data_IF_864050384469
#
_entry.id   IF_864050384469
#
_cell.length_a   1.000
_cell.length_b   1.000
_cell.length_c   1.000
_cell.angle_alpha   90.00
_cell.angle_beta   90.00
_cell.angle_gamma   90.00
#
_symmetry.space_group_name_H-M   'P 1'
#
loop_
_entity.id
_entity.type
_entity.pdbx_description
1 polymer ?
#
# COMPACT_ATOMS: atom_id res chain seq x y z
N UNK A 1 -6.83 27.56 -100.42
CA UNK A 1 -7.72 26.69 -100.72
C UNK A 1 -7.64 25.45 -99.66
N UNK A 2 -8.22 25.79 -98.37
CA UNK A 2 -9.02 24.86 -97.35
C UNK A 2 -7.94 24.05 -96.62
N UNK A 3 -7.47 24.85 -95.40
CA UNK A 3 -7.47 24.01 -94.27
C UNK A 3 -8.41 22.72 -94.00
N UNK A 4 -7.96 21.87 -93.56
CA UNK A 4 -9.29 21.14 -92.86
C UNK A 4 -7.99 20.18 -91.64
N UNK A 5 -8.45 19.92 -90.51
CA UNK A 5 -8.14 19.58 -89.00
C UNK A 5 -8.27 18.35 -89.14
N UNK A 6 -7.16 17.46 -88.61
CA UNK A 6 -7.28 15.91 -87.98
C UNK A 6 -6.82 16.21 -86.58
N UNK A 7 -7.05 16.27 -85.82
CA UNK A 7 -6.62 15.86 -83.55
C UNK A 7 -6.12 14.49 -84.08
N UNK A 8 -5.11 14.25 -83.56
CA UNK A 8 -4.74 12.59 -83.28
C UNK A 8 -4.61 12.58 -81.32
N UNK A 9 -5.38 12.58 -80.93
CA UNK A 9 -5.24 12.24 -79.20
C UNK A 9 -4.20 10.84 -79.21
N UNK A 10 -2.46 11.03 -78.73
CA UNK A 10 -1.99 10.09 -78.58
C UNK A 10 -2.10 9.74 -76.87
N UNK A 11 -2.61 8.71 -75.99
CA UNK A 11 -2.88 8.13 -75.20
C UNK A 11 -1.44 7.77 -74.17
N UNK A 12 -1.35 8.62 -73.52
CA UNK A 12 -0.02 7.98 -72.96
C UNK A 12 -0.10 6.78 -71.71
N UNK A 13 0.51 5.57 -72.45
CA UNK A 13 0.51 4.72 -71.04
C UNK A 13 1.76 4.74 -70.52
N UNK A 14 1.34 4.64 -69.06
CA UNK A 14 3.12 4.27 -68.49
C UNK A 14 3.20 3.13 -68.26
N UNK A 15 4.27 2.74 -68.88
CA UNK A 15 5.04 1.83 -68.56
C UNK A 15 5.54 1.81 -67.35
N UNK A 16 4.94 0.81 -66.52
CA UNK A 16 5.44 0.07 -64.61
C UNK A 16 6.90 -0.30 -64.75
N UNK A 17 7.89 0.70 -65.42
CA UNK A 17 9.24 -0.33 -64.72
C UNK A 17 9.11 -0.55 -63.05
N UNK A 18 8.61 -1.30 -62.55
CA UNK A 18 8.85 -1.80 -61.03
C UNK A 18 10.43 -2.06 -61.04
N UNK A 19 11.26 -1.37 -60.53
CA UNK A 19 12.56 -1.96 -60.04
C UNK A 19 12.33 -2.64 -59.14
N UNK A 20 12.57 -3.97 -59.07
CA UNK A 20 12.70 -4.55 -57.80
C UNK A 20 13.89 -3.79 -57.23
N UNK A 21 13.54 -3.30 -55.71
CA UNK A 21 14.13 -2.89 -54.94
C UNK A 21 14.50 -3.87 -53.80
N UNK A 22 15.91 -4.37 -54.67
CA UNK A 22 16.48 -5.70 -53.70
C UNK A 22 16.68 -5.35 -51.89
N UNK A 23 15.35 -5.65 -51.65
CA UNK A 23 15.49 -5.54 -50.07
C UNK A 23 17.08 -6.28 -49.92
N UNK A 24 18.26 -5.46 -49.37
CA UNK A 24 18.79 -5.86 -48.48
C UNK A 24 18.86 -5.86 -47.61
N UNK A 25 18.38 -7.79 -47.69
CA UNK A 25 18.07 -8.71 -45.76
C UNK A 25 19.04 -8.68 -44.80
N UNK A 26 19.23 -7.34 -44.11
CA UNK A 26 20.08 -7.54 -43.30
C UNK A 26 20.01 -8.61 -42.32
N UNK A 27 21.15 -9.26 -41.97
CA UNK A 27 21.01 -10.04 -40.97
C UNK A 27 20.53 -10.61 -39.80
N UNK A 28 19.38 -11.02 -40.04
CA UNK A 28 18.59 -10.87 -38.61
C UNK A 28 18.84 -11.15 -37.24
N UNK A 29 20.20 -10.70 -36.95
CA UNK A 29 20.87 -10.67 -34.95
C UNK A 29 20.07 -10.35 -34.32
N UNK A 30 19.32 -11.02 -33.58
CA UNK A 30 18.83 -11.00 -32.76
C UNK A 30 19.45 -10.42 -31.19
N UNK A 31 19.36 -9.55 -30.83
CA UNK A 31 19.55 -9.61 -29.26
C UNK A 31 18.55 -8.95 -28.21
N UNK A 32 18.47 -10.06 -27.26
CA UNK A 32 17.60 -10.19 -25.87
C UNK A 32 18.09 -9.82 -24.75
N UNK A 33 17.06 -9.53 -23.74
CA UNK A 33 17.79 -10.02 -21.99
C UNK A 33 16.43 -10.47 -21.74
N UNK A 34 16.50 -10.97 -20.30
CA UNK A 34 16.11 -11.50 -19.50
C UNK A 34 16.61 -10.89 -17.71
N UNK A 35 15.66 -10.46 -17.22
CA UNK A 35 16.27 -10.33 -15.32
C UNK A 35 16.44 -11.29 -14.87
N UNK A 36 17.27 -12.05 -14.53
CA UNK A 36 17.23 -13.04 -13.33
C UNK A 36 17.06 -13.47 -12.51
N UNK A 37 17.66 -12.24 -11.69
CA UNK A 37 17.68 -12.04 -9.64
C UNK A 37 17.70 -10.13 -9.63
N UNK A 38 17.25 -9.74 -8.89
CA UNK A 38 16.97 -8.40 -8.60
C UNK A 38 17.37 -8.60 -7.24
N UNK A 39 18.69 -7.39 -6.89
CA UNK A 39 19.44 -6.96 -5.45
C UNK A 39 19.33 -5.55 -5.31
N UNK A 40 19.26 -4.94 -4.28
CA UNK A 40 18.85 -3.60 -3.53
C UNK A 40 20.25 -2.77 -4.47
N UNK A 41 21.18 -3.24 -4.57
CA UNK A 41 22.27 -2.17 -5.79
C UNK A 41 22.26 -2.60 -7.12
N UNK A 42 21.58 -3.51 -7.56
CA UNK A 42 21.78 -4.05 -9.14
C UNK A 42 21.66 -4.92 -9.58
N UNK A 43 21.50 -5.51 -10.69
CA UNK A 43 20.43 -6.83 -11.45
C UNK A 43 21.27 -7.86 -11.96
N UNK A 44 21.23 -9.47 -11.48
CA UNK A 44 21.63 -10.04 -13.09
C UNK A 44 21.01 -10.35 -13.73
N UNK A 45 21.33 -9.86 -14.88
CA UNK A 45 21.08 -10.06 -16.41
C UNK A 45 21.22 -11.10 -17.14
N UNK A 46 20.18 -11.93 -18.00
CA UNK A 46 20.42 -12.81 -18.93
C UNK A 46 20.95 -12.10 -20.35
N UNK A 47 21.72 -11.86 -20.83
CA UNK A 47 21.46 -11.31 -22.68
C UNK A 47 21.74 -12.63 -23.24
N UNK A 48 20.84 -12.33 -24.29
CA UNK A 48 20.58 -13.77 -25.24
C UNK A 48 20.95 -13.23 -26.73
N UNK A 49 21.71 -13.86 -27.45
CA UNK A 49 22.06 -13.51 -28.76
C UNK A 49 21.84 -14.65 -29.82
N UNK A 50 21.35 -14.48 -30.92
CA UNK A 50 20.78 -15.52 -32.03
C UNK A 50 21.00 -14.90 -33.45
N UNK A 51 21.73 -15.81 -34.00
CA UNK A 51 22.37 -15.33 -35.44
C UNK A 51 22.20 -16.48 -36.04
N UNK A 52 20.92 -17.03 -36.88
CA UNK A 52 20.49 -17.93 -37.46
C UNK A 52 21.44 -18.35 -38.79
N UNK A 53 21.92 -16.82 -39.85
CA UNK A 53 22.40 -17.13 -40.44
C UNK A 53 23.69 -17.92 -41.11
N UNK A 54 24.17 -17.65 -39.66
CA UNK A 54 25.64 -18.47 -39.63
C UNK A 54 25.80 -19.33 -39.43
N UNK A 55 26.62 -20.52 -40.20
CA UNK A 55 27.24 -21.64 -39.82
C UNK A 55 28.19 -22.48 -38.53
N UNK A 56 27.51 -23.01 -38.14
CA UNK A 56 28.44 -22.85 -36.80
C UNK A 56 29.93 -23.85 -37.22
N UNK A 57 30.81 -23.88 -36.41
CA UNK A 57 30.51 -23.09 -34.99
C UNK A 57 30.67 -21.51 -34.98
N UNK A 58 29.75 -21.21 -34.38
CA UNK A 58 30.01 -19.62 -33.90
C UNK A 58 30.42 -18.99 -32.85
N UNK A 59 31.21 -18.10 -33.13
CA UNK A 59 31.87 -17.65 -32.15
C UNK A 59 31.05 -16.11 -31.47
N UNK A 60 30.67 -16.20 -30.54
CA UNK A 60 29.64 -14.73 -30.37
C UNK A 60 30.65 -14.46 -29.13
N UNK A 61 30.53 -12.68 -29.60
CA UNK A 61 31.09 -12.14 -28.53
C UNK A 61 30.35 -10.85 -28.22
N UNK A 62 30.00 -10.35 -26.55
CA UNK A 62 29.26 -9.78 -26.02
C UNK A 62 30.03 -8.20 -26.40
N UNK A 63 29.75 -7.20 -26.67
CA UNK A 63 30.33 -6.00 -26.70
C UNK A 63 29.19 -5.28 -26.09
N UNK A 64 29.99 -4.32 -24.80
CA UNK A 64 30.10 -3.52 -24.31
C UNK A 64 29.92 -1.82 -24.96
N UNK A 65 29.20 -1.13 -24.22
CA UNK A 65 29.80 0.47 -24.67
C UNK A 65 31.43 0.66 -24.27
N UNK A 66 32.15 1.51 -25.40
CA UNK A 66 33.59 2.19 -25.47
C UNK A 66 34.25 0.76 -26.43
N UNK A 67 33.38 -0.19 -26.86
CA UNK A 67 33.73 -1.60 -27.55
C UNK A 67 34.93 -1.99 -26.32
N UNK A 68 34.22 -2.33 -25.54
CA UNK A 68 34.53 -3.28 -23.83
C UNK A 68 34.25 -4.20 -25.11
N UNK A 69 34.99 -5.67 -24.42
CA UNK A 69 34.78 -7.31 -24.63
C UNK A 69 34.00 -7.37 -23.90
N UNK A 70 33.01 -7.79 -23.50
CA UNK A 70 32.29 -8.23 -21.95
C UNK A 70 32.57 -9.70 -21.87
N UNK A 71 32.26 -10.43 -22.83
CA UNK A 71 32.15 -11.84 -22.65
C UNK A 71 31.95 -12.78 -24.42
N UNK A 72 32.63 -13.79 -24.44
CA UNK A 72 32.82 -14.71 -25.70
C UNK A 72 32.45 -15.94 -25.37
N UNK A 73 31.69 -16.65 -26.62
CA UNK A 73 31.56 -17.95 -26.48
C UNK A 73 31.31 -18.49 -27.50
N UNK A 74 32.42 -19.65 -27.58
CA UNK A 74 31.85 -20.69 -29.02
C UNK A 74 30.11 -21.57 -28.70
N UNK A 75 29.61 -21.72 -29.53
CA UNK A 75 28.39 -22.44 -30.01
C UNK A 75 28.87 -23.30 -31.06
N UNK A 76 28.97 -25.05 -30.77
CA UNK A 76 28.60 -25.76 -31.89
C UNK A 76 27.47 -25.94 -32.55
N UNK A 77 26.51 -25.55 -31.99
CA UNK A 77 25.26 -25.57 -32.53
C UNK A 77 24.25 -24.11 -33.47
N UNK A 78 23.51 -24.53 -33.53
CA UNK A 78 23.00 -23.24 -34.15
C UNK A 78 22.26 -22.23 -32.96
N UNK A 79 22.06 -22.98 -31.73
CA UNK A 79 21.27 -22.81 -30.29
C UNK A 79 22.05 -20.94 -29.75
N UNK A 80 20.96 -20.04 -29.40
CA UNK A 80 21.37 -19.30 -28.84
C UNK A 80 22.47 -18.93 -28.23
N UNK A 81 23.65 -18.37 -27.71
CA UNK A 81 24.28 -17.71 -27.39
C UNK A 81 23.44 -17.11 -25.93
N UNK A 82 23.40 -17.54 -24.60
CA UNK A 82 23.19 -16.58 -23.63
C UNK A 82 24.65 -16.01 -22.74
N UNK A 83 24.54 -14.87 -22.04
CA UNK A 83 25.79 -14.13 -21.23
C UNK A 83 24.99 -13.50 -20.62
N UNK A 84 25.31 -14.15 -18.97
CA UNK A 84 25.27 -13.48 -17.71
C UNK A 84 26.19 -12.39 -17.49
N UNK A 85 25.65 -10.65 -17.23
CA UNK A 85 25.84 -9.97 -16.68
C UNK A 85 25.17 -9.11 -15.25
N UNK A 86 26.59 -8.79 -14.31
CA UNK A 86 25.80 -8.00 -13.54
C UNK A 86 25.85 -6.42 -13.75
N UNK A 87 24.31 -5.95 -13.63
CA UNK A 87 24.14 -4.28 -13.56
C UNK A 87 23.84 -3.74 -12.27
N UNK A 88 24.70 -2.31 -12.36
CA UNK A 88 25.07 -2.08 -11.09
C UNK A 88 23.43 -0.65 -10.89
N UNK A 89 23.03 -0.17 -9.80
CA UNK A 89 22.09 1.03 -10.08
C UNK A 89 22.86 2.25 -10.30
N UNK A 90 23.95 1.93 -10.10
CA UNK A 90 25.00 3.26 -10.26
C UNK A 90 25.95 3.48 -11.90
N UNK A 91 25.56 2.37 -12.25
CA UNK A 91 26.30 2.29 -14.16
C UNK A 91 26.03 3.65 -14.64
N UNK A 92 26.63 4.46 -15.30
CA UNK A 92 26.18 5.36 -15.68
C UNK A 92 25.61 5.03 -17.33
N UNK A 93 24.49 5.85 -17.77
CA UNK A 93 23.54 5.19 -18.85
C UNK A 93 24.35 5.18 -19.89
N UNK A 94 25.75 6.18 -20.39
CA UNK A 94 26.55 5.23 -21.32
C UNK A 94 27.01 4.01 -21.08
N UNK A 95 27.07 3.12 -19.99
CA UNK A 95 27.61 1.52 -20.30
C UNK A 95 26.78 0.74 -19.74
N UNK A 96 25.41 1.39 -20.41
CA UNK A 96 24.10 -0.26 -20.26
C UNK A 96 23.88 -0.55 -21.75
N UNK A 97 24.92 -0.02 -22.96
CA UNK A 97 24.89 -0.83 -24.63
C UNK A 97 25.24 -1.61 -24.39
N UNK A 98 24.47 -2.48 -25.22
CA UNK A 98 25.54 -3.83 -25.35
C UNK A 98 25.09 -3.80 -27.04
N UNK A 99 26.23 -4.78 -27.76
CA UNK A 99 25.90 -5.34 -29.36
C UNK A 99 26.05 -6.81 -29.14
N UNK A 100 25.83 -7.50 -29.53
CA UNK A 100 25.78 -8.88 -30.19
C UNK A 100 27.00 -8.87 -31.42
N UNK A 101 28.04 -10.09 -31.56
CA UNK A 101 28.70 -10.16 -32.21
C UNK A 101 28.66 -11.63 -32.53
N UNK A 102 27.90 -12.19 -34.21
CA UNK A 102 28.49 -13.75 -34.35
C UNK A 102 29.48 -13.67 -35.57
N UNK A 103 30.61 -14.02 -35.31
CA UNK A 103 31.64 -14.63 -36.10
C UNK A 103 32.16 -16.36 -36.34
N UNK A 104 32.48 -16.21 -37.60
CA UNK A 104 32.62 -17.86 -38.75
C UNK A 104 34.16 -17.67 -38.17
N UNK A 105 35.11 -19.18 -38.19
CA UNK A 105 35.98 -18.99 -38.66
C UNK A 105 36.66 -18.69 -39.76
N UNK A 106 35.90 -18.81 -40.77
CA UNK A 106 36.15 -18.34 -41.81
C UNK A 106 35.96 -16.59 -42.30
N UNK A 107 35.94 -16.01 -41.46
CA UNK A 107 36.07 -14.59 -41.25
C UNK A 107 34.95 -13.87 -41.23
N UNK A 108 33.91 -14.44 -41.86
CA UNK A 108 32.42 -13.77 -41.61
C UNK A 108 31.98 -13.35 -40.46
N UNK A 109 31.48 -12.03 -40.43
CA UNK A 109 30.96 -11.24 -39.01
C UNK A 109 29.70 -11.15 -38.94
N UNK A 110 28.89 -10.52 -38.29
CA UNK A 110 27.83 -10.09 -38.22
C UNK A 110 27.55 -8.99 -36.89
N UNK A 111 26.71 -8.29 -36.61
CA UNK A 111 26.42 -7.85 -35.29
C UNK A 111 25.23 -7.47 -35.24
N UNK A 112 24.56 -7.89 -34.25
CA UNK A 112 23.15 -7.02 -33.69
C UNK A 112 23.53 -5.73 -33.69
N UNK A 113 21.42 -5.20 -33.81
CA UNK A 113 21.15 -3.48 -33.02
C UNK A 113 21.65 -3.81 -31.75
N UNK A 114 22.09 -2.42 -31.40
CA UNK A 114 22.05 -1.65 -29.83
C UNK A 114 21.11 -2.34 -28.81
N UNK A 115 21.24 -3.10 -28.13
CA UNK A 115 20.96 -3.42 -26.64
C UNK A 115 21.05 -2.12 -25.39
N UNK A 116 19.74 -1.06 -25.44
CA UNK A 116 19.80 -0.67 -24.61
C UNK A 116 19.25 -0.80 -23.21
N UNK A 117 19.97 -1.26 -22.34
CA UNK A 117 19.22 -1.65 -20.93
C UNK A 117 18.24 -0.65 -19.99
N UNK A 118 18.27 0.49 -20.51
CA UNK A 118 17.61 1.73 -19.64
C UNK A 118 16.41 1.57 -19.50
N UNK A 119 15.33 1.30 -19.52
CA UNK A 119 14.17 1.39 -18.87
C UNK A 119 13.53 0.47 -17.74
N UNK A 120 13.59 -1.08 -18.46
CA UNK A 120 13.16 -2.33 -17.67
C UNK A 120 14.23 -2.30 -16.76
N UNK A 121 14.97 -1.95 -15.97
CA UNK A 121 16.09 -2.10 -14.82
C UNK A 121 15.53 -0.82 -14.19
N UNK A 122 14.76 -0.07 -14.45
CA UNK A 122 14.10 1.31 -13.29
C UNK A 122 13.50 0.96 -12.13
N UNK A 123 13.04 0.00 -11.76
CA UNK A 123 12.00 -0.57 -10.61
C UNK A 123 12.76 -0.31 -9.33
N UNK A 124 12.27 0.72 -8.42
CA UNK A 124 12.89 1.38 -7.64
C UNK A 124 12.62 0.64 -6.00
N UNK A 125 13.18 -0.33 -5.69
CA UNK A 125 12.94 -0.45 -3.69
C UNK A 125 11.99 0.42 -3.32
N UNK A 126 10.94 -0.19 -2.23
CA UNK A 126 10.40 0.48 -1.63
C UNK A 126 11.15 1.03 -0.28
N UNK A 127 11.32 2.54 -0.21
CA UNK A 127 11.89 3.16 0.81
C UNK A 127 11.35 4.35 1.25
N UNK A 128 11.56 4.51 3.11
CA UNK A 128 10.95 5.74 3.67
C UNK A 128 9.46 5.30 3.91
N UNK A 129 9.27 4.10 4.47
CA UNK A 129 8.34 3.76 4.71
C UNK A 129 7.48 4.59 5.88
N UNK A 130 6.30 5.65 6.25
CA UNK A 130 5.84 6.13 6.89
C UNK A 130 4.75 5.44 7.50
N UNK A 131 4.01 5.45 8.36
CA UNK A 131 3.03 5.00 9.20
C UNK A 131 2.19 5.97 9.75
N UNK A 132 1.11 6.65 10.17
CA UNK A 132 0.39 7.78 10.88
C UNK A 132 -0.51 6.89 11.37
N UNK A 133 -0.98 6.92 12.68
CA UNK A 133 -1.93 6.55 13.28
C UNK A 133 -2.52 7.10 13.91
N UNK A 134 -3.77 7.85 13.73
CA UNK A 134 -4.78 9.10 14.06
C UNK A 134 -5.95 7.86 14.90
N UNK A 135 -6.40 8.17 16.32
CA UNK A 135 -7.49 8.06 16.74
C UNK A 135 -8.84 9.24 16.50
N UNK A 136 -10.39 8.31 16.02
CA UNK A 136 -11.10 9.92 15.81
C UNK A 136 -11.93 9.10 16.80
N UNK A 137 -12.08 10.07 17.83
CA UNK A 137 -13.11 9.97 18.76
C UNK A 137 -14.86 10.41 17.94
N UNK A 138 -15.37 9.21 18.27
CA UNK A 138 -17.06 9.89 17.23
C UNK A 138 -17.67 9.47 18.40
N UNK A 139 -17.11 9.55 19.62
CA UNK A 139 -18.43 9.66 20.62
C UNK A 139 -18.57 7.63 20.94
N UNK A 140 -19.41 7.23 19.92
CA UNK A 140 -20.30 6.28 20.01
C UNK A 140 -19.46 5.16 19.50
N UNK A 141 -18.95 5.48 18.35
CA UNK A 141 -18.08 4.33 17.54
C UNK A 141 -16.92 5.59 16.91
N UNK A 142 -16.05 5.19 17.98
CA UNK A 142 -14.31 5.31 17.69
C UNK A 142 -13.77 4.86 16.73
N UNK A 143 -12.98 5.47 16.07
CA UNK A 143 -12.30 4.80 14.93
C UNK A 143 -11.09 4.98 15.17
N UNK A 144 -9.84 4.09 14.39
CA UNK A 144 -8.48 4.39 14.03
C UNK A 144 -8.39 4.70 12.38
N UNK A 145 -8.01 5.69 12.01
CA UNK A 145 -7.70 6.10 10.79
C UNK A 145 -5.74 5.59 10.54
N UNK A 146 -5.46 5.21 9.75
CA UNK A 146 -3.78 4.90 9.34
C UNK A 146 -3.45 5.42 8.09
N UNK A 147 -3.01 6.29 7.70
CA UNK A 147 -2.04 6.52 6.69
C UNK A 147 -0.99 6.25 6.45
N UNK A 148 -0.86 5.49 5.14
CA UNK A 148 0.51 4.69 4.69
C UNK A 148 0.68 4.97 3.74
N UNK A 149 2.19 5.60 4.03
CA UNK A 149 3.14 6.60 2.71
C UNK A 149 4.61 6.10 2.17
N UNK A 150 5.02 5.54 1.01
CA UNK A 150 6.04 5.26 0.66
C UNK A 150 6.34 6.52 -0.27
N UNK A 151 7.50 7.02 0.33
CA UNK A 151 8.27 8.07 -0.23
C UNK A 151 9.14 7.63 -1.52
N UNK A 152 9.74 6.44 -1.78
CA UNK A 152 10.20 6.45 -2.83
C UNK A 152 9.60 4.68 -2.89
N UNK A 153 9.62 4.07 -4.33
CA UNK A 153 9.10 2.80 -4.79
C UNK A 153 8.46 2.83 -6.09
N UNK A 154 8.98 2.16 -7.33
CA UNK A 154 8.24 1.54 -8.45
C UNK A 154 6.69 1.36 -8.07
N UNK A 155 6.05 1.97 -8.65
CA UNK A 155 4.51 1.04 -8.89
C UNK A 155 4.84 -0.50 -9.06
N UNK A 156 3.12 -1.16 -8.81
CA UNK A 156 2.33 -0.66 -7.89
C UNK A 156 2.71 -1.07 -7.15
N UNK A 157 2.47 -0.18 -5.96
CA UNK A 157 3.05 -0.49 -4.65
C UNK A 157 1.63 -1.27 -3.55
N UNK A 158 1.99 -1.99 -3.23
CA UNK A 158 0.44 -2.50 -2.22
C UNK A 158 0.79 -2.40 -0.41
N UNK A 159 0.13 -1.72 -0.22
CA UNK A 159 0.25 -1.37 1.49
C UNK A 159 -0.73 -2.26 1.99
N UNK A 160 -0.33 -3.02 3.09
CA UNK A 160 -0.96 -4.36 3.85
C UNK A 160 -0.93 -3.08 5.30
N UNK A 161 -1.78 -3.49 6.25
CA UNK A 161 -2.30 -3.04 7.53
C UNK A 161 -2.09 -4.39 8.13
N UNK A 162 -0.91 -4.67 9.15
CA UNK A 162 -0.46 -6.45 9.15
C UNK A 162 -0.68 -6.48 10.98
N UNK A 163 -1.32 -7.26 11.68
CA UNK A 163 -1.01 -7.27 13.02
C UNK A 163 0.57 -7.84 13.31
N UNK A 164 0.53 -8.39 14.98
CA UNK A 164 1.70 -8.97 15.31
C UNK A 164 2.38 -9.98 15.44
N UNK A 165 0.69 -10.65 14.76
CA UNK A 165 0.52 -12.33 14.83
C UNK A 165 0.72 -12.45 13.40
N UNK A 166 0.98 -11.67 12.36
CA UNK A 166 1.20 -11.65 10.93
C UNK A 166 -0.02 -11.83 9.85
N UNK A 167 -1.48 -11.37 10.68
CA UNK A 167 -2.62 -11.72 9.82
C UNK A 167 -2.58 -10.48 9.24
N UNK A 168 -2.99 -9.55 8.05
CA UNK A 168 -2.91 -8.75 6.97
C UNK A 168 -4.55 -8.90 7.37
N UNK A 169 -4.75 -7.57 8.26
CA UNK A 169 -5.89 -6.88 8.35
C UNK A 169 -6.83 -5.97 7.89
N UNK A 170 -6.16 -5.62 6.46
CA UNK A 170 -6.59 -4.55 5.33
C UNK A 170 -5.83 -4.64 4.49
N UNK A 171 -5.62 -4.48 3.55
CA UNK A 171 -4.86 -3.74 2.31
C UNK A 171 -5.29 -3.07 1.12
N UNK A 172 -4.35 -1.94 0.30
CA UNK A 172 -5.00 -1.38 -0.51
C UNK A 172 -3.46 -1.42 -1.64
N UNK A 173 -4.03 -1.22 -2.69
CA UNK A 173 -3.20 -0.90 -4.14
C UNK A 173 -3.41 0.56 -4.56
N UNK A 174 -3.14 1.66 -4.13
CA UNK A 174 -3.89 3.03 -4.32
C UNK A 174 -2.76 3.22 -5.79
N UNK A 175 -3.35 4.33 -6.65
CA UNK A 175 -2.95 5.20 -7.61
C UNK A 175 -1.39 5.35 -6.56
N UNK A 176 -0.23 5.89 -8.28
CA UNK A 176 1.05 6.31 -7.83
C UNK A 176 1.14 7.33 -7.24
N UNK A 177 1.81 7.58 -5.90
CA UNK A 177 2.06 8.56 -5.47
C UNK A 177 0.91 9.03 -4.33
N UNK A 178 -0.24 8.05 -4.51
CA UNK A 178 -0.96 8.58 -3.02
C UNK A 178 -0.76 7.57 -1.85
N UNK A 179 -1.06 8.20 -0.63
CA UNK A 179 -0.97 6.67 0.36
C UNK A 179 -2.04 6.03 0.72
N UNK A 180 -2.09 4.86 1.11
CA UNK A 180 -2.92 3.90 1.37
C UNK A 180 -3.73 4.54 3.24
N UNK A 181 -4.49 4.50 2.96
CA UNK A 181 -5.60 5.38 4.13
C UNK A 181 -6.61 3.65 4.69
N UNK A 182 -6.06 3.19 5.49
CA UNK A 182 -7.08 2.76 6.59
C UNK A 182 -8.31 3.03 7.21
N UNK A 183 -9.13 2.39 7.53
CA UNK A 183 -10.02 3.02 8.66
C UNK A 183 -10.85 1.42 9.25
N UNK A 184 -11.03 1.18 10.19
CA UNK A 184 -11.53 0.61 11.44
C UNK A 184 -12.05 0.98 12.15
N UNK A 185 -13.30 0.82 13.47
CA UNK A 185 -13.51 0.76 14.09
C UNK A 185 -12.65 0.07 15.65
N UNK A 186 -12.74 0.72 16.89
CA UNK A 186 -11.45 0.07 17.97
C UNK A 186 -12.62 -0.97 18.13
N UNK A 187 -11.65 -2.39 19.01
CA UNK A 187 -12.04 -3.25 19.39
C UNK A 187 -11.95 -3.13 20.57
N UNK A 188 -12.49 -4.06 22.05
CA UNK A 188 -12.28 -3.87 23.14
C UNK A 188 -10.96 -4.28 23.59
N UNK A 189 -10.03 -5.13 22.79
CA UNK A 189 -8.84 -5.31 23.30
C UNK A 189 -7.73 -4.40 22.30
N UNK A 190 -6.66 -4.50 22.93
CA UNK A 190 -5.36 -3.49 22.32
C UNK A 190 -4.57 -4.63 21.38
N UNK A 191 -4.19 -4.00 19.89
CA UNK A 191 -3.76 -4.89 18.95
C UNK A 191 -2.14 -4.23 18.18
N UNK A 192 -1.32 -4.86 18.16
CA UNK A 192 -0.27 -4.13 17.47
C UNK A 192 -0.08 -4.26 16.36
N UNK A 193 -0.01 -2.95 15.39
CA UNK A 193 -0.33 -3.03 14.05
C UNK A 193 0.88 -2.31 13.36
N UNK A 194 1.49 -3.07 12.71
CA UNK A 194 2.51 -2.43 11.44
C UNK A 194 1.86 -2.08 9.89
N UNK A 195 2.38 -0.96 9.13
CA UNK A 195 2.37 -1.02 7.87
C UNK A 195 3.50 -1.57 7.17
N UNK A 196 3.28 -2.77 6.03
CA UNK A 196 4.02 -3.12 5.37
C UNK A 196 3.52 -2.50 3.73
N UNK A 197 4.52 -2.08 3.14
CA UNK A 197 4.61 -1.59 1.22
C UNK A 197 5.58 -2.55 0.94
N UNK A 198 4.56 -3.25 -0.44
CA UNK A 198 5.54 -4.02 -1.15
C UNK A 198 4.96 -3.77 -2.27
N UNK A 199 6.05 -3.89 -3.24
CA UNK A 199 6.44 -3.97 -4.61
C UNK A 199 6.88 -5.12 -5.51
N UNK A 200 7.21 -5.76 -7.02
CA UNK A 200 7.53 -6.71 -7.15
C UNK A 200 9.19 -6.90 -6.83
N UNK A 201 9.59 -5.94 -5.91
CA UNK A 201 10.96 -5.69 -5.80
C UNK A 201 11.73 -5.70 -4.47
N UNK A 202 10.64 -5.50 -3.82
CA UNK A 202 10.93 -5.31 -2.39
C UNK A 202 9.74 -5.03 -1.48
N UNK A 203 9.50 -5.20 -0.04
CA UNK A 203 8.86 -4.97 1.06
C UNK A 203 9.30 -4.06 2.14
N UNK A 204 9.05 -3.20 2.47
CA UNK A 204 9.45 -2.72 4.29
C UNK A 204 8.03 -2.15 5.06
N UNK A 205 8.56 -2.13 6.47
CA UNK A 205 7.62 -2.13 7.11
C UNK A 205 7.81 -1.13 8.12
N UNK A 206 6.75 -0.62 8.62
CA UNK A 206 7.24 0.69 9.87
C UNK A 206 7.20 0.00 11.01
N UNK A 207 7.73 0.42 12.06
CA UNK A 207 7.90 0.07 13.70
C UNK A 207 6.38 -0.55 13.66
N UNK A 208 6.19 -1.46 14.56
CA UNK A 208 4.66 -1.78 15.08
C UNK A 208 4.09 -0.69 16.15
N UNK A 209 3.63 -0.13 15.65
CA UNK A 209 2.28 0.73 16.94
C UNK A 209 0.98 -0.05 17.41
N UNK A 210 1.03 0.50 18.68
CA UNK A 210 -0.46 -0.18 19.61
C UNK A 210 -1.36 0.67 19.25
N UNK A 211 -2.23 0.01 19.02
CA UNK A 211 -3.35 0.48 19.05
C UNK A 211 -4.78 0.46 19.98
N UNK A 212 -4.87 1.20 21.12
CA UNK A 212 -5.75 1.09 22.30
C UNK A 212 -6.54 0.34 22.29
N UNK A 213 -7.22 -0.01 23.47
CA UNK A 213 -8.48 -0.21 23.11
C UNK A 213 -9.76 0.96 23.55
N UNK A 214 -11.35 0.50 22.67
CA UNK A 214 -11.88 1.39 22.49
C UNK A 214 -13.23 1.60 23.82
N UNK A 215 -12.50 1.57 24.82
CA UNK A 215 -13.42 1.32 26.14
C UNK A 215 -12.76 1.89 27.23
N UNK A 216 -12.96 2.75 28.10
CA UNK A 216 -11.60 3.55 28.97
C UNK A 216 -12.27 2.32 30.33
N UNK A 217 -10.79 2.37 30.89
CA UNK A 217 -10.76 0.71 31.88
C UNK A 217 -11.73 0.85 32.89
N UNK A 218 -12.81 0.24 33.15
CA UNK A 218 -14.07 0.54 34.00
C UNK A 218 -13.88 0.70 35.92
N UNK A 219 -12.05 0.65 35.77
CA UNK A 219 -11.67 0.66 37.44
C UNK A 219 -12.55 2.32 37.65
N UNK A 220 -11.91 3.25 37.33
CA UNK A 220 -12.06 4.66 38.06
C UNK A 220 -13.71 4.79 38.44
N UNK A 221 -14.48 4.52 37.38
CA UNK A 221 -15.85 4.55 37.68
C UNK A 221 -16.39 3.89 38.23
N UNK A 222 -16.08 2.58 38.91
CA UNK A 222 -16.29 1.74 40.39
C UNK A 222 -16.05 2.55 41.19
N UNK A 223 -14.14 3.04 41.42
CA UNK A 223 -14.17 3.73 42.63
C UNK A 223 -14.42 5.23 43.30
N UNK A 224 -15.15 6.46 42.14
CA UNK A 224 -16.08 7.09 42.12
C UNK A 224 -17.51 6.57 42.59
N UNK A 225 -18.48 5.32 41.88
CA UNK A 225 -19.45 5.32 42.20
C UNK A 225 -19.36 4.62 43.66
N UNK A 226 -18.45 4.14 44.18
CA UNK A 226 -18.03 3.27 45.36
C UNK A 226 -18.03 4.50 46.48
N UNK A 227 -17.02 5.63 46.33
CA UNK A 227 -16.45 6.69 47.19
C UNK A 227 -18.18 7.56 47.41
N UNK A 228 -18.76 8.29 46.33
CA UNK A 228 -20.08 8.85 46.43
C UNK A 228 -21.15 7.89 47.37
N UNK A 229 -21.25 6.57 47.70
CA UNK A 229 -22.30 6.03 48.26
C UNK A 229 -21.59 6.06 49.63
N UNK A 230 -20.52 5.93 49.93
CA UNK A 230 -19.52 6.36 51.51
C UNK A 230 -20.27 7.26 52.33
N UNK A 231 -20.25 8.70 51.12
CA UNK A 231 -20.40 10.11 51.52
C UNK A 231 -21.84 10.28 51.88
N UNK A 232 -22.92 9.88 51.40
CA UNK A 232 -24.44 9.97 51.36
C UNK A 232 -24.35 9.09 52.84
N UNK A 233 -23.65 8.04 53.32
CA UNK A 233 -24.28 7.05 54.39
C UNK A 233 -23.91 8.02 55.89
N UNK A 234 -22.84 8.31 55.26
CA UNK A 234 -21.76 9.57 56.85
C UNK A 234 -22.32 10.69 56.89
N UNK A 235 -23.46 11.39 55.75
CA UNK A 235 -23.90 12.37 55.93
C UNK A 235 -25.51 11.78 56.40
N UNK A 236 -25.88 11.26 56.00
CA UNK A 236 -27.74 10.97 56.93
C UNK A 236 -27.04 10.20 58.21
N UNK A 237 -25.91 9.63 58.56
CA UNK A 237 -25.66 9.27 59.81
C UNK A 237 -25.61 10.19 60.99
N UNK A 238 -24.55 11.56 60.45
CA UNK A 238 -24.63 12.75 61.05
C UNK A 238 -26.15 13.00 61.39
N UNK A 239 -27.03 13.20 60.39
CA UNK A 239 -27.93 14.25 60.32
C UNK A 239 -29.11 13.72 61.24
N UNK A 240 -29.05 11.82 61.35
CA UNK A 240 -29.37 11.41 62.47
C UNK A 240 -29.24 11.28 63.62
N UNK A 241 -28.22 11.25 63.90
CA UNK A 241 -27.42 11.28 65.24
C UNK A 241 -27.77 12.89 65.79
N UNK A 242 -27.92 14.36 65.09
CA UNK A 242 -28.00 15.44 65.15
C UNK A 242 -29.55 15.40 65.57
N UNK A 243 -30.49 15.07 64.97
CA UNK A 243 -31.94 14.86 65.03
C UNK A 243 -32.46 14.03 66.23
N UNK A 244 -31.47 12.93 66.49
CA UNK A 244 -32.15 12.21 68.31
C UNK A 244 -31.42 13.12 69.14
N UNK A 245 -30.22 13.63 69.45
CA UNK A 245 -29.71 14.42 70.50
C UNK A 245 -30.24 15.30 70.71
N UNK A 246 -31.12 16.53 69.47
CA UNK A 246 -31.80 17.33 69.54
C UNK A 246 -33.75 16.56 70.04
N UNK A 247 -33.90 15.38 70.17
CA UNK A 247 -34.79 14.65 71.02
C UNK A 247 -35.03 14.59 72.10
N UNK A 248 -33.49 13.97 72.35
CA UNK A 248 -33.30 13.58 73.91
C UNK A 248 -33.04 14.82 74.84
N UNK A 249 -32.65 16.03 74.17
CA UNK A 249 -32.60 17.09 74.72
C UNK A 249 -34.32 18.24 75.27
N UNK A 250 -35.03 17.26 74.71
CA UNK A 250 -36.61 18.26 74.81
C UNK A 250 -37.16 17.60 75.57
N UNK A 251 -36.97 16.03 76.30
CA UNK A 251 -37.83 15.31 76.56
C UNK A 251 -37.47 15.22 78.44
N UNK A 252 -36.31 16.13 79.32
CA UNK A 252 -36.48 16.77 80.46
C UNK A 252 -36.66 17.87 81.04
N UNK A 253 -37.91 17.93 81.53
CA UNK A 253 -38.66 18.92 82.13
C UNK A 253 -40.19 18.81 82.19
N UNK A 254 -40.62 18.28 83.29
CA UNK A 254 -41.95 18.09 84.22
C UNK A 254 -43.08 17.97 83.82
N UNK A 255 -44.13 17.87 84.89
CA UNK A 255 -44.85 17.04 84.81
C UNK A 255 -46.20 16.95 85.55
N UNK A 256 -47.72 16.00 84.75
CA UNK A 256 -48.59 15.69 85.33
C UNK A 256 -50.08 16.70 85.40
N UNK A 257 -51.06 16.06 84.73
CA UNK A 257 -52.50 15.76 85.28
C UNK A 257 -53.00 15.19 84.35
N UNK A 258 -53.94 14.02 84.33
CA UNK A 258 -55.86 14.13 84.28
C UNK A 258 -56.35 13.97 83.02
N UNK A 259 -56.84 12.90 82.95
CA UNK A 259 -58.46 12.86 82.59
C UNK A 259 -58.52 13.69 81.21
N UNK A 260 -59.43 12.71 80.30
CA UNK A 260 -60.39 11.65 79.95
C UNK A 260 -60.75 11.27 78.67
N UNK A 261 -60.95 9.89 78.52
CA UNK A 261 -62.25 9.51 77.06
C UNK A 261 -61.98 9.80 75.69
N UNK A 262 -61.70 9.06 75.07
CA UNK A 262 -63.01 7.87 74.71
C UNK A 262 -62.78 8.27 72.69
N UNK A 263 -62.15 7.26 72.09
CA UNK A 263 -62.90 6.75 70.58
C UNK A 263 -63.86 7.55 70.13
N UNK A 264 -63.90 6.63 68.86
CA UNK A 264 -63.48 5.91 67.66
C UNK A 264 -64.10 6.69 65.98
N UNK A 265 -63.15 6.36 64.91
CA UNK A 265 -63.92 6.37 63.29
C UNK A 265 -63.30 7.64 62.75
N UNK A 266 -62.93 7.21 61.48
CA UNK A 266 -63.11 6.55 60.26
C UNK A 266 -63.90 7.58 59.25
N UNK A 267 -63.38 7.65 58.30
CA UNK A 267 -64.42 7.80 57.26
C UNK A 267 -63.36 8.16 56.05
N UNK A 268 -63.28 7.29 55.20
CA UNK A 268 -63.07 7.22 53.59
C UNK A 268 -63.58 8.35 52.68
N UNK A 269 -63.53 8.72 51.12
CA UNK A 269 -64.31 9.02 50.53
C UNK A 269 -63.96 10.32 49.77
N UNK A 270 -63.76 9.93 48.05
CA UNK A 270 -63.45 10.50 47.28
C UNK A 270 -64.76 11.36 46.49
N UNK A 271 -64.75 12.28 46.08
CA UNK A 271 -65.19 12.66 44.50
C UNK A 271 -65.90 14.05 44.07
N UNK A 272 -65.28 14.15 42.92
CA UNK A 272 -65.74 15.02 41.83
C UNK A 272 -66.09 16.61 42.12
N UNK A 273 -65.66 17.69 41.14
CA UNK A 273 -66.56 18.59 40.89
C UNK A 273 -65.34 19.65 39.62
N UNK A 274 -66.25 19.35 38.45
CA UNK A 274 -65.62 20.17 37.72
C UNK A 274 -66.85 21.66 37.51
N UNK A 275 -66.03 22.33 36.28
CA UNK A 275 -66.60 23.77 35.87
C UNK A 275 -66.27 25.04 37.23
N UNK A 276 -66.11 26.11 35.87
CA UNK A 276 -65.93 26.44 34.56
C UNK A 276 -66.21 27.78 35.23
N UNK A 277 -65.04 28.80 34.23
CA UNK A 277 -65.19 29.69 33.34
C UNK A 277 -64.09 30.41 32.84
#
# INVERSE_FOLDING_TARGET
MRLLLLLCAAALAPGCFSLEQETEVLPEVSIAYSVLEVFPRGRRVLITCHVPNLPPPITYSLWGSRDIQVAKKVVNTRDPASFTVNVTLKSRPDLLTYTCQGATPWGTQVASAKLQLYWELWAEPVSQLKADFTLLDGGADPRVQVSCQASSGSPPITYHLVRKDGHVHMQQTPHPGQPANFSFPLTQASYWYQCQAKNDISAQSSPFTLVPPGQLPKGPTFVLAASLTSITAITSGMLGWTAWNRRTHHSDGEPSTSLDSRSPGVLQGRCQGRAGL
#
